data_IF_113573188466
#
_entry.id   IF_113573188466
#
_cell.length_a   1.000
_cell.length_b   1.000
_cell.length_c   1.000
_cell.angle_alpha   90.00
_cell.angle_beta   90.00
_cell.angle_gamma   90.00
#
_symmetry.space_group_name_H-M   'P 1'
#
loop_
_entity.id
_entity.type
_entity.pdbx_description
1 polymer ?
#
# COMPACT_ATOMS: atom_id res chain seq x y z
N UNK A 1 -13.81 -9.18 12.67
CA UNK A 1 -13.55 -8.31 11.98
C UNK A 1 -14.91 -7.26 11.13
N UNK A 2 -15.73 -6.44 12.47
CA UNK A 2 -16.89 -5.82 11.60
C UNK A 2 -16.36 -4.24 11.43
N UNK A 3 -14.99 -3.76 10.85
CA UNK A 3 -14.87 -2.43 10.79
C UNK A 3 -14.99 -1.99 8.98
N UNK A 4 -15.53 -0.68 9.02
CA UNK A 4 -16.48 -0.34 7.87
C UNK A 4 -15.30 -0.68 6.10
N UNK A 5 -14.16 -0.04 7.27
CA UNK A 5 -13.22 0.27 6.00
C UNK A 5 -11.99 -0.82 5.59
N UNK A 6 -12.20 -2.00 6.31
CA UNK A 6 -11.51 -3.13 6.12
C UNK A 6 -11.83 -3.58 4.70
N UNK A 7 -11.21 -4.08 4.20
CA UNK A 7 -11.36 -4.62 2.06
C UNK A 7 -12.03 -5.98 2.67
N UNK A 8 -13.12 -6.37 2.54
CA UNK A 8 -14.34 -7.50 2.42
C UNK A 8 -14.47 -7.86 0.77
N UNK A 9 -13.85 -9.04 0.26
CA UNK A 9 -14.77 -9.76 -1.25
C UNK A 9 -15.72 -9.89 -1.12
N UNK A 10 -16.54 -9.99 -0.01
CA UNK A 10 -18.10 -10.20 -0.16
C UNK A 10 -18.61 -8.97 -0.45
N UNK A 11 -18.18 -7.62 -0.20
CA UNK A 11 -18.76 -6.26 -0.54
C UNK A 11 -17.79 -5.19 -1.37
N UNK A 12 -17.49 -5.95 -2.67
CA UNK A 12 -16.66 -5.36 -3.90
C UNK A 12 -17.32 -4.05 -4.54
N UNK A 13 -18.66 -4.07 -4.14
CA UNK A 13 -19.73 -3.10 -4.94
C UNK A 13 -19.23 -1.72 -3.92
N UNK A 14 -18.57 -1.59 -2.90
CA UNK A 14 -18.30 -0.84 -1.99
C UNK A 14 -16.59 -0.34 -2.36
N UNK A 15 -17.00 0.58 -3.64
CA UNK A 15 -15.40 1.06 -3.82
C UNK A 15 -14.02 1.49 -3.31
N UNK A 16 -15.03 2.17 -2.20
CA UNK A 16 -13.80 2.77 -0.94
C UNK A 16 -13.52 2.19 -0.60
N UNK A 17 -13.30 0.32 -0.36
CA UNK A 17 -12.73 -0.58 0.56
C UNK A 17 -11.18 -0.78 -0.36
N UNK A 18 -11.58 -0.85 -1.21
CA UNK A 18 -10.04 -1.15 -2.48
C UNK A 18 -9.22 0.06 -1.52
N UNK A 19 -9.37 1.29 -1.19
CA UNK A 19 -8.61 2.10 -0.51
C UNK A 19 -8.62 2.76 0.69
N UNK A 20 -9.56 2.34 1.73
CA UNK A 20 -9.70 2.47 2.83
C UNK A 20 -8.93 1.82 3.73
N UNK A 21 -9.07 0.49 3.36
CA UNK A 21 -8.17 -0.46 4.04
C UNK A 21 -6.74 -0.14 4.20
N UNK A 22 -6.03 0.69 3.89
CA UNK A 22 -4.63 1.12 3.99
C UNK A 22 -4.78 1.86 5.34
N UNK A 23 -5.55 2.42 5.96
CA UNK A 23 -5.79 3.16 7.46
C UNK A 23 -5.44 2.10 8.68
N UNK A 24 -6.46 0.81 7.73
CA UNK A 24 -6.75 0.20 9.14
C UNK A 24 -5.56 -1.24 9.06
N UNK A 25 -5.16 -1.57 10.53
CA UNK A 25 -3.84 -2.23 10.83
C UNK A 25 -4.33 -3.60 11.97
N UNK A 26 -3.78 -4.36 11.91
CA UNK A 26 -4.14 -5.80 12.80
C UNK A 26 -3.24 -5.23 14.42
N UNK A 27 -2.89 -4.75 13.95
CA UNK A 27 -1.89 -3.98 15.53
C UNK A 27 -0.98 -2.93 14.83
N UNK A 28 -0.45 -2.65 16.30
CA UNK A 28 0.54 -1.32 16.32
C UNK A 28 2.20 -1.92 15.55
N UNK A 29 2.50 -3.11 15.99
CA UNK A 29 3.52 -3.56 15.28
C UNK A 29 3.35 -3.42 14.05
N UNK A 30 2.45 -3.83 12.96
CA UNK A 30 2.34 -3.51 11.77
C UNK A 30 2.21 -2.38 11.12
N UNK A 31 1.50 -1.72 12.14
CA UNK A 31 1.85 0.05 11.87
C UNK A 31 3.10 0.86 11.90
N UNK A 32 4.00 0.76 13.06
CA UNK A 32 4.99 1.01 13.32
C UNK A 32 5.83 0.56 12.02
N UNK A 33 5.95 -1.07 11.63
CA UNK A 33 7.07 -1.10 10.49
C UNK A 33 6.39 -0.43 9.17
N UNK A 34 5.34 -0.29 9.21
CA UNK A 34 5.13 0.18 7.69
C UNK A 34 5.05 1.39 7.47
N UNK A 35 5.03 2.54 8.68
CA UNK A 35 4.98 3.66 9.14
C UNK A 35 6.91 4.36 8.30
N UNK A 36 7.76 3.16 9.35
CA UNK A 36 9.03 3.09 9.18
C UNK A 36 9.66 2.94 8.00
N UNK A 37 8.96 2.11 7.52
CA UNK A 37 9.87 1.85 6.16
C UNK A 37 9.35 2.79 5.10
N UNK A 38 7.64 3.48 5.31
CA UNK A 38 7.26 4.43 4.53
C UNK A 38 8.02 5.72 4.36
N UNK A 39 8.75 6.10 5.88
CA UNK A 39 9.19 7.32 5.74
C UNK A 39 10.44 7.30 5.69
N UNK A 40 11.21 6.31 5.72
CA UNK A 40 12.62 5.56 5.44
C UNK A 40 12.65 5.95 3.87
N UNK A 41 11.40 5.48 3.06
CA UNK A 41 12.01 4.80 2.07
C UNK A 41 11.22 6.26 1.09
N UNK A 42 10.20 6.39 1.18
CA UNK A 42 9.01 7.15 0.70
C UNK A 42 9.51 9.04 0.64
N UNK A 43 10.15 9.17 1.66
CA UNK A 43 10.57 10.59 1.83
C UNK A 43 11.87 10.74 0.88
N UNK A 44 12.99 10.51 1.22
CA UNK A 44 13.98 10.28 0.20
C UNK A 44 13.36 10.06 -1.75
N UNK A 45 11.97 9.53 -1.74
CA UNK A 45 11.81 9.29 -3.26
C UNK A 45 11.09 10.60 -3.56
N UNK A 46 10.46 10.81 -2.45
CA UNK A 46 9.39 12.08 -2.58
C UNK A 46 10.58 13.72 -2.52
N UNK A 47 11.51 13.71 -2.25
CA UNK A 47 12.42 14.40 -2.34
C UNK A 47 12.88 14.57 -3.98
N UNK A 48 12.78 13.48 -4.53
CA UNK A 48 13.70 13.08 -5.71
C UNK A 48 12.67 13.61 -7.02
N UNK A 49 11.67 12.67 -6.42
CA UNK A 49 10.63 12.43 -8.05
C UNK A 49 9.79 13.53 -7.90
N UNK A 50 9.61 14.07 -6.88
CA UNK A 50 8.07 15.08 -6.10
C UNK A 50 7.01 14.38 -5.75
N UNK A 51 5.96 14.97 -4.86
CA UNK A 51 5.38 14.17 -3.72
C UNK A 51 4.07 13.28 -4.48
N UNK A 52 3.82 14.04 -6.08
CA UNK A 52 2.20 13.86 -6.61
C UNK A 52 2.83 12.12 -7.36
N UNK A 53 4.06 11.72 -7.42
CA UNK A 53 4.24 10.68 -8.14
C UNK A 53 4.75 9.57 -7.47
N UNK A 54 5.15 9.97 -6.50
CA UNK A 54 5.36 9.20 -5.17
C UNK A 54 4.06 8.96 -4.57
N UNK A 55 3.19 9.39 -4.15
CA UNK A 55 1.70 9.86 -3.76
C UNK A 55 1.01 8.50 -4.57
N UNK A 56 0.95 8.51 -6.18
CA UNK A 56 0.10 8.20 -7.00
C UNK A 56 0.92 6.36 -7.01
N UNK A 57 2.25 6.54 -7.22
CA UNK A 57 2.90 5.05 -6.96
C UNK A 57 2.57 3.95 -5.65
N UNK A 58 2.02 5.33 -4.32
CA UNK A 58 1.76 4.38 -3.37
C UNK A 58 0.19 4.16 -3.21
N UNK A 59 -0.23 5.13 -3.99
CA UNK A 59 -1.74 4.62 -4.33
C UNK A 59 -1.57 3.35 -5.03
N UNK A 60 -1.49 3.21 -5.90
CA UNK A 60 -1.24 2.26 -7.36
C UNK A 60 -0.93 0.65 -6.45
N UNK A 61 -0.17 0.80 -5.56
CA UNK A 61 0.43 -0.45 -4.50
C UNK A 61 -0.79 -0.65 -3.80
N UNK A 62 -1.56 0.23 -3.22
CA UNK A 62 -2.33 -0.05 -2.23
C UNK A 62 -3.71 -0.93 -3.04
N UNK A 63 -3.98 -0.07 -4.24
CA UNK A 63 -4.97 -0.79 -5.16
C UNK A 63 -5.08 -2.14 -5.57
N UNK A 64 -4.10 -2.33 -6.09
CA UNK A 64 -2.95 -3.48 -7.07
C UNK A 64 -3.14 -4.84 -5.39
N UNK A 65 -3.04 -4.25 -4.57
CA UNK A 65 -2.91 -5.23 -3.15
C UNK A 65 -4.23 -5.58 -2.94
N UNK A 66 -5.09 -5.08 -3.00
CA UNK A 66 -6.53 -4.92 -2.59
C UNK A 66 -7.06 -6.09 -4.15
N UNK A 67 -6.90 -5.74 -5.06
CA UNK A 67 -6.88 -5.83 -6.01
C UNK A 67 -6.85 -7.72 -6.45
N UNK A 68 -5.55 -7.94 -5.92
CA UNK A 68 -4.64 -9.12 -6.13
C UNK A 68 -5.44 -9.93 -5.02
N UNK A 69 -5.77 -9.59 -4.11
CA UNK A 69 -6.58 -10.84 -2.88
C UNK A 69 -8.13 -11.00 -3.42
N UNK A 70 -8.51 -9.98 -3.50
CA UNK A 70 -10.03 -9.97 -4.93
C UNK A 70 -9.78 -11.26 -5.27
N UNK A 71 -9.02 -11.28 -6.60
CA UNK A 71 -8.96 -12.47 -7.51
C UNK A 71 -8.49 -13.56 -6.81
N UNK A 72 -7.23 -13.61 -6.28
CA UNK A 72 -6.56 -14.97 -5.54
C UNK A 72 -6.95 -15.51 -4.06
N UNK A 73 -7.76 -14.68 -3.30
CA UNK A 73 -8.16 -14.70 -1.99
C UNK A 73 -10.07 -14.70 -1.96
N UNK A 74 -11.06 -15.04 -2.31
CA UNK A 74 -12.47 -14.43 -2.01
C UNK A 74 -12.75 -14.68 -1.03
N UNK A 75 -11.58 -15.22 -0.18
CA UNK A 75 -12.78 -15.32 1.97
C UNK A 75 -11.64 -14.14 2.94
N UNK A 76 -10.35 -13.88 2.35
CA UNK A 76 -9.18 -13.23 3.68
C UNK A 76 -9.63 -11.56 3.48
N UNK A 77 -10.08 -10.95 4.92
CA UNK A 77 -10.33 -9.76 5.02
C UNK A 77 -8.81 -9.07 4.58
N UNK A 78 -8.67 -8.16 4.11
CA UNK A 78 -7.35 -7.02 4.13
C UNK A 78 -7.52 -6.13 4.96
N UNK A 79 -6.43 -5.85 5.39
CA UNK A 79 -5.93 -4.50 6.47
C UNK A 79 -4.39 -4.32 6.21
N UNK A 80 -4.73 -3.03 6.28
CA UNK A 80 -2.94 -2.24 5.70
C UNK A 80 -2.14 -1.87 4.83
N UNK A 81 -1.74 -0.58 4.76
CA UNK A 81 -0.72 0.17 3.75
C UNK A 81 0.15 -0.15 3.07
N UNK A 82 0.80 -1.85 3.65
CA UNK A 82 2.11 -2.67 3.27
C UNK A 82 1.82 -2.50 1.59
N UNK A 83 0.71 -3.26 1.01
CA UNK A 83 0.92 -2.70 -0.86
C UNK A 83 1.44 -1.60 -1.33
N UNK A 84 1.07 -0.66 -0.75
CA UNK A 84 1.74 0.58 -0.92
C UNK A 84 3.61 1.08 -0.76
N UNK A 85 3.53 0.19 0.42
CA UNK A 85 4.97 0.17 0.95
C UNK A 85 5.75 -0.73 -0.29
N UNK A 86 5.52 -1.49 -0.56
CA UNK A 86 5.98 -2.61 -1.33
C UNK A 86 6.22 -1.91 -2.75
N UNK A 87 5.23 -1.39 -3.11
CA UNK A 87 5.39 -0.32 -3.98
C UNK A 87 6.62 1.07 -4.26
N UNK A 88 6.74 1.75 -2.76
CA UNK A 88 7.78 2.37 -2.68
C UNK A 88 9.32 1.92 -2.47
N UNK A 89 9.40 0.48 -2.27
CA UNK A 89 10.73 -0.84 -2.29
C UNK A 89 10.93 -1.26 -3.36
N UNK A 90 9.73 -0.82 -4.24
CA UNK A 90 10.24 -1.67 -5.79
C UNK A 90 10.45 0.06 -7.07
N UNK A 91 10.24 1.19 -6.35
CA UNK A 91 10.40 2.21 -7.06
C UNK A 91 12.09 2.34 -6.51
N UNK A 92 12.11 2.46 -5.18
CA UNK A 92 13.63 2.90 -4.65
C UNK A 92 14.37 1.83 -5.04
N UNK A 93 14.00 0.57 -5.57
CA UNK A 93 15.23 -0.47 -6.48
C UNK A 93 15.27 -0.22 -7.44
N UNK A 94 14.26 0.19 -8.56
CA UNK A 94 14.36 0.84 -9.68
C UNK A 94 15.45 2.26 -9.64
N UNK A 95 14.98 3.01 -8.81
CA UNK A 95 15.68 4.37 -9.13
C UNK A 95 17.65 3.94 -9.05
N UNK A 96 17.43 2.82 -7.53
CA UNK A 96 18.75 2.81 -7.75
C UNK A 96 19.66 1.88 -9.05
N UNK A 97 18.65 1.26 -9.60
CA UNK A 97 19.14 0.23 -11.00
C UNK A 97 19.40 1.15 -12.46
N UNK A 98 18.91 2.30 -12.16
CA UNK A 98 18.44 2.85 -13.20
C UNK A 98 20.06 4.05 -12.76
N UNK A 99 20.71 4.74 -11.94
CA UNK A 99 20.72 5.10 -11.83
C UNK A 99 22.59 4.44 -11.47
N UNK A 100 22.66 3.36 -11.57
CA UNK A 100 24.02 2.48 -11.57
C UNK A 100 24.14 2.03 -12.84
N UNK A 101 23.59 2.92 -14.03
CA UNK A 101 23.75 2.46 -15.55
C UNK A 101 24.43 4.06 -16.14
#
# INVERSE_FOLDING_TARGET
MKSPLVYHPGHRARAWRFLTYMFMHVGLEQLGFNALLQLMIGVPLEMVHGLLRISLLYLAGVLAGSLTVSITDMRAPVVGGSGGVYALCSAHLANVVMVMK
#
